data_IF_194430100959
#
_entry.id   IF_194430100959
#
_cell.length_a   1.000
_cell.length_b   1.000
_cell.length_c   1.000
_cell.angle_alpha   90.00
_cell.angle_beta   90.00
_cell.angle_gamma   90.00
#
_symmetry.space_group_name_H-M   'P 1'
#
loop_
_entity.id
_entity.type
_entity.pdbx_description
1 polymer ?
#
# COMPACT_ATOMS: atom_id res chain seq x y z
N UNK A 1 21.05 -4.38 11.31
CA UNK A 1 21.51 -3.44 10.26
C UNK A 1 20.42 -4.08 9.11
N UNK A 2 19.35 -3.99 9.10
CA UNK A 2 18.33 -4.43 7.92
C UNK A 2 19.03 -3.10 6.71
N UNK A 3 20.02 -3.71 5.52
CA UNK A 3 20.07 -3.29 4.64
C UNK A 3 19.80 -4.37 3.28
N UNK A 4 18.98 -4.11 2.25
CA UNK A 4 18.21 -3.39 1.66
C UNK A 4 16.74 -3.48 1.44
N UNK A 5 16.07 -2.46 1.79
CA UNK A 5 14.64 -3.26 1.30
C UNK A 5 14.47 -3.25 -0.44
N UNK A 6 15.70 -2.15 -1.35
CA UNK A 6 14.96 -2.14 -2.83
C UNK A 6 15.72 -3.31 -3.14
N UNK A 7 14.85 -3.47 -4.17
CA UNK A 7 15.16 -4.62 -5.25
C UNK A 7 16.69 -3.72 -5.97
N UNK A 8 18.00 -4.68 -5.69
CA UNK A 8 18.75 -4.23 -6.83
C UNK A 8 18.08 -3.68 -8.54
N UNK A 9 18.68 -3.17 -9.24
CA UNK A 9 18.25 -2.61 -10.62
C UNK A 9 18.05 -3.56 -11.40
N UNK A 10 19.39 -4.63 -11.00
CA UNK A 10 19.67 -5.93 -11.48
C UNK A 10 18.47 -6.67 -11.32
N UNK A 11 17.42 -6.49 -10.04
CA UNK A 11 16.61 -7.44 -10.12
C UNK A 11 14.87 -7.59 -10.37
N UNK A 12 15.04 -6.03 -11.45
CA UNK A 12 13.75 -5.39 -12.62
C UNK A 12 14.16 -6.41 -13.77
N UNK A 13 12.92 -6.70 -13.88
CA UNK A 13 12.38 -7.33 -14.98
C UNK A 13 12.49 -6.19 -16.24
N UNK A 14 12.45 -6.95 -17.61
CA UNK A 14 12.42 -5.34 -18.61
C UNK A 14 11.45 -4.79 -18.36
N UNK A 15 10.20 -4.68 -18.15
CA UNK A 15 9.13 -3.73 -18.59
C UNK A 15 9.40 -2.80 -17.29
N UNK A 16 9.78 -3.75 -15.93
CA UNK A 16 9.81 -2.28 -14.52
C UNK A 16 10.76 -1.60 -15.22
N UNK A 17 11.86 -1.87 -15.45
CA UNK A 17 13.29 -1.36 -16.41
C UNK A 17 12.72 -0.49 -17.27
N UNK A 18 12.10 -0.95 -18.27
CA UNK A 18 11.34 0.54 -19.41
C UNK A 18 11.01 1.33 -18.23
N UNK A 19 9.98 1.17 -17.48
CA UNK A 19 9.21 2.31 -17.02
C UNK A 19 10.08 3.59 -15.76
N UNK A 20 11.02 2.86 -15.42
CA UNK A 20 12.16 3.34 -14.56
C UNK A 20 13.24 4.39 -15.27
N UNK A 21 13.56 4.20 -16.77
CA UNK A 21 14.18 4.75 -17.62
C UNK A 21 13.28 5.57 -18.38
N UNK A 22 11.88 5.77 -18.23
CA UNK A 22 11.14 6.99 -18.52
C UNK A 22 11.67 8.16 -18.18
N UNK A 23 11.52 9.44 -19.37
CA UNK A 23 12.11 10.87 -18.72
C UNK A 23 11.53 11.08 -17.50
N UNK A 24 12.61 11.98 -16.69
CA UNK A 24 11.72 12.43 -15.41
C UNK A 24 10.57 13.40 -15.41
N UNK A 25 10.53 14.18 -16.38
CA UNK A 25 9.60 14.76 -17.02
C UNK A 25 8.54 14.00 -17.63
N UNK A 26 7.12 14.51 -17.00
CA UNK A 26 5.97 13.93 -18.12
C UNK A 26 5.48 13.34 -17.07
N UNK A 27 3.99 12.62 -18.10
CA UNK A 27 2.61 12.53 -17.02
C UNK A 27 2.20 10.77 -17.16
N UNK A 28 2.81 9.94 -16.18
CA UNK A 28 3.02 8.69 -16.57
C UNK A 28 1.68 8.19 -15.57
N UNK A 29 1.47 7.26 -15.98
CA UNK A 29 0.41 6.02 -14.92
C UNK A 29 1.18 4.35 -14.73
N UNK A 30 1.21 3.90 -13.77
CA UNK A 30 1.45 2.79 -13.64
C UNK A 30 0.48 1.86 -13.11
N UNK A 31 -0.03 0.97 -13.87
CA UNK A 31 -1.13 0.04 -13.40
C UNK A 31 -0.67 -1.79 -13.20
N UNK A 32 -0.64 -2.86 -12.64
CA UNK A 32 -0.38 -3.89 -12.28
C UNK A 32 -0.65 -4.47 -10.85
N UNK A 33 -0.84 -5.79 -11.03
CA UNK A 33 -0.98 -6.84 -9.83
C UNK A 33 -0.69 -6.37 -8.44
N UNK A 34 -1.48 -6.96 -7.47
CA UNK A 34 -0.73 -7.14 -5.96
C UNK A 34 0.58 -7.42 -6.21
N UNK A 35 1.82 -7.09 -5.61
CA UNK A 35 3.45 -7.70 -5.74
C UNK A 35 4.29 -7.49 -7.17
N UNK A 36 3.64 -6.70 -8.35
CA UNK A 36 4.32 -5.89 -9.03
C UNK A 36 5.34 -5.12 -8.95
N UNK A 37 5.51 -4.36 -7.81
CA UNK A 37 6.35 -3.90 -7.38
C UNK A 37 6.22 -2.09 -7.32
N UNK A 38 4.91 -2.07 -8.25
CA UNK A 38 4.91 -0.69 -8.56
C UNK A 38 5.31 0.70 -7.17
N UNK A 39 4.80 0.30 -5.98
CA UNK A 39 5.50 1.27 -4.77
C UNK A 39 6.86 1.72 -5.16
N UNK A 40 7.73 0.21 -5.42
CA UNK A 40 8.77 0.32 -5.40
C UNK A 40 9.61 1.48 -6.52
N UNK A 41 8.82 0.91 -7.37
CA UNK A 41 9.41 1.70 -8.86
C UNK A 41 8.96 2.94 -8.62
N UNK A 42 7.79 3.37 -8.22
CA UNK A 42 7.80 4.98 -7.65
C UNK A 42 8.58 5.38 -6.96
N UNK A 43 8.76 5.01 -6.23
CA UNK A 43 10.11 5.42 -5.49
C UNK A 43 11.34 5.63 -5.83
N UNK A 44 11.76 4.23 -6.87
CA UNK A 44 12.93 4.63 -7.42
C UNK A 44 12.97 5.97 -8.28
N UNK A 45 11.57 6.04 -8.75
CA UNK A 45 11.63 7.23 -9.85
C UNK A 45 11.51 8.64 -9.49
N UNK A 46 11.04 8.90 -7.94
CA UNK A 46 10.84 10.05 -7.23
C UNK A 46 12.77 10.21 -6.87
N UNK A 47 13.19 9.09 -6.51
CA UNK A 47 14.35 9.33 -6.17
C UNK A 47 15.21 9.71 -7.27
N UNK A 48 15.28 9.23 -8.70
CA UNK A 48 16.08 9.63 -10.00
C UNK A 48 15.44 11.03 -10.01
N UNK A 49 14.65 11.40 -9.94
CA UNK A 49 14.42 12.64 -10.45
C UNK A 49 14.93 13.64 -9.72
N UNK A 50 14.80 13.57 -7.89
CA UNK A 50 15.35 13.92 -7.23
C UNK A 50 17.08 13.98 -7.18
N UNK A 51 17.60 12.77 -7.27
CA UNK A 51 19.01 12.91 -7.68
C UNK A 51 19.35 13.59 -8.91
N UNK A 52 18.34 14.01 -9.86
CA UNK A 52 18.82 15.08 -10.83
C UNK A 52 19.19 16.56 -10.87
N UNK A 53 18.58 16.61 -9.47
CA UNK A 53 18.63 17.92 -8.54
C UNK A 53 17.28 19.07 -8.39
N UNK A 54 16.12 18.53 -8.99
CA UNK A 54 14.79 18.39 -8.96
C UNK A 54 14.45 17.82 -7.47
N UNK A 55 14.42 18.40 -6.45
CA UNK A 55 14.71 18.38 -5.20
C UNK A 55 13.08 18.46 -4.51
N UNK A 56 12.34 19.01 -5.60
CA UNK A 56 11.36 19.68 -5.14
C UNK A 56 9.82 18.28 -5.75
N UNK A 57 9.95 17.68 -4.77
CA UNK A 57 9.14 16.71 -5.13
C UNK A 57 7.65 16.28 -3.93
N UNK A 58 6.56 15.90 -3.98
CA UNK A 58 5.93 15.41 -3.61
C UNK A 58 5.27 14.27 -3.77
N UNK A 59 5.37 12.94 -2.53
CA UNK A 59 5.21 11.54 -2.75
C UNK A 59 3.96 11.62 -2.25
N UNK A 60 2.80 11.46 -2.95
CA UNK A 60 1.61 11.08 -1.97
C UNK A 60 0.90 9.43 -1.86
N UNK A 61 0.11 9.55 -1.20
CA UNK A 61 -0.50 7.65 -0.69
C UNK A 61 -1.60 7.79 0.19
N UNK A 62 -2.27 6.73 -0.01
CA UNK A 62 -3.43 6.99 0.88
C UNK A 62 -3.05 6.67 2.39
N UNK A 63 -2.44 5.61 2.80
CA UNK A 63 -2.15 4.93 4.24
C UNK A 63 -1.44 5.65 4.82
N UNK A 64 -1.58 5.79 6.72
CA UNK A 64 -0.81 6.24 6.97
C UNK A 64 0.63 5.55 7.29
N UNK A 65 0.23 4.09 7.18
CA UNK A 65 0.91 3.31 7.34
C UNK A 65 2.30 3.38 6.31
N UNK A 66 1.66 3.14 4.83
CA UNK A 66 2.41 3.34 3.74
C UNK A 66 3.17 4.75 3.66
N UNK A 67 2.86 5.56 4.04
CA UNK A 67 2.69 6.92 4.36
C UNK A 67 4.77 7.04 4.92
N UNK A 68 4.50 6.38 6.33
CA UNK A 68 5.23 6.15 7.22
C UNK A 68 6.43 5.06 6.74
N UNK A 69 5.99 3.85 5.95
CA UNK A 69 7.02 3.55 5.13
C UNK A 69 7.96 3.71 4.47
N UNK A 70 7.09 4.19 3.43
CA UNK A 70 7.79 5.47 2.25
C UNK A 70 8.80 6.14 3.07
N UNK A 71 8.92 6.98 4.04
CA UNK A 71 9.27 8.16 4.86
C UNK A 71 10.72 7.31 5.22
N UNK A 72 10.72 5.92 5.83
CA UNK A 72 11.49 5.46 5.99
C UNK A 72 12.45 5.05 5.14
N UNK A 73 12.25 4.62 3.72
CA UNK A 73 13.09 4.32 2.70
C UNK A 73 13.79 5.36 2.24
N UNK A 74 12.97 6.19 1.96
CA UNK A 74 12.93 7.83 1.27
C UNK A 74 14.56 8.53 1.92
N UNK A 75 14.14 9.23 3.34
CA UNK A 75 14.65 9.43 3.89
C UNK A 75 16.07 9.33 3.82
N UNK A 76 16.40 8.09 4.43
CA UNK A 76 17.39 7.46 4.49
C UNK A 76 18.40 7.70 3.22
N UNK A 77 18.07 8.12 2.37
CA UNK A 77 18.41 8.26 0.97
C UNK A 77 19.22 10.19 0.79
N UNK A 78 18.89 10.77 1.71
CA UNK A 78 18.93 11.89 1.35
C UNK A 78 18.12 13.08 0.20
N UNK A 79 17.43 12.00 -0.54
CA UNK A 79 17.50 12.77 -1.51
C UNK A 79 15.82 13.77 -1.47
N UNK A 80 14.98 13.12 -0.18
CA UNK A 80 13.59 13.54 -0.08
C UNK A 80 13.47 13.67 1.22
N UNK A 81 12.84 14.73 1.61
CA UNK A 81 12.74 14.93 3.37
C UNK A 81 11.42 14.71 3.54
N UNK A 82 11.10 14.44 4.97
CA UNK A 82 10.43 13.83 5.68
C UNK A 82 8.67 14.59 5.36
N UNK A 83 8.61 15.64 5.18
CA UNK A 83 7.92 16.80 5.03
C UNK A 83 7.18 16.77 3.38
N UNK A 84 7.75 16.03 2.61
CA UNK A 84 7.58 15.54 1.08
C UNK A 84 6.55 14.55 0.84
N UNK A 85 6.78 13.40 1.66
CA UNK A 85 6.18 12.38 1.83
C UNK A 85 4.82 12.34 2.79
N UNK A 86 3.42 12.24 2.09
CA UNK A 86 2.00 12.44 3.09
C UNK A 86 0.90 11.35 2.55
N UNK A 87 0.20 11.61 3.31
CA UNK A 87 -1.37 10.98 3.10
C UNK A 87 -1.51 12.42 2.17
N UNK A 88 -3.07 11.93 1.24
CA UNK A 88 -3.70 12.78 0.45
C UNK A 88 -4.39 13.63 1.57
N UNK A 89 -5.15 13.14 2.36
CA UNK A 89 -5.55 13.86 3.79
C UNK A 89 -4.53 14.86 4.34
N UNK A 90 -3.66 14.54 4.65
CA UNK A 90 -2.35 15.65 5.16
C UNK A 90 -1.86 16.71 4.18
N UNK A 91 -1.62 16.35 3.10
CA UNK A 91 -1.47 16.87 1.97
C UNK A 91 -2.27 18.28 2.30
N UNK A 92 -3.88 17.76 2.11
CA UNK A 92 -4.81 19.04 1.85
C UNK A 92 -5.24 19.86 3.05
N UNK A 93 -4.82 19.37 4.13
CA UNK A 93 -5.29 19.95 5.24
C UNK A 93 -4.23 21.43 5.35
N UNK A 94 -2.61 20.59 5.02
CA UNK A 94 -1.92 21.51 5.01
C UNK A 94 -1.82 22.63 3.63
N UNK A 95 -2.63 22.28 2.43
CA UNK A 95 -2.47 23.08 1.18
C UNK A 95 -3.33 24.16 1.35
N UNK A 96 -4.55 23.89 2.19
CA UNK A 96 -5.69 24.48 2.19
C UNK A 96 -5.44 25.40 3.34
N UNK A 97 -4.81 25.16 4.30
CA UNK A 97 -4.69 25.85 5.19
C UNK A 97 -3.72 27.03 5.05
N UNK A 98 -2.85 26.82 4.18
CA UNK A 98 -1.88 27.62 3.82
C UNK A 98 -2.31 28.64 2.92
N UNK A 99 -3.45 28.17 2.00
CA UNK A 99 -3.49 29.45 0.56
C UNK A 99 -5.04 29.92 1.03
N UNK A 100 -5.82 28.80 1.89
CA UNK A 100 -7.19 29.73 2.66
C UNK A 100 -6.84 29.95 3.92
N UNK A 101 -6.25 29.87 4.62
CA UNK A 101 -6.26 29.71 5.98
C UNK A 101 -7.83 29.19 6.63
N UNK A 102 -8.18 28.15 6.26
CA UNK A 102 -9.37 27.32 6.56
C UNK A 102 -8.62 25.86 7.34
N UNK A 103 -9.71 25.41 7.95
CA UNK A 103 -9.21 24.15 8.13
C UNK A 103 -10.23 22.62 7.76
N UNK A 104 -9.77 21.69 7.49
CA UNK A 104 -10.84 20.78 6.84
C UNK A 104 -11.25 19.86 7.88
N UNK A 105 -12.51 19.61 8.09
CA UNK A 105 -13.28 18.88 9.13
C UNK A 105 -12.53 17.74 8.56
N UNK A 106 -12.23 16.51 9.92
CA UNK A 106 -12.31 15.06 9.81
C UNK A 106 -13.34 14.21 9.70
N UNK A 107 -14.06 13.76 8.86
CA UNK A 107 -15.16 13.53 8.76
C UNK A 107 -14.89 11.75 8.92
N UNK A 108 -13.45 11.47 9.50
CA UNK A 108 -13.04 10.16 9.40
C UNK A 108 -12.93 9.67 8.11
N UNK A 109 -12.83 8.50 8.23
CA UNK A 109 -12.24 7.66 6.76
C UNK A 109 -13.40 7.13 5.69
N UNK A 110 -13.68 7.55 4.87
CA UNK A 110 -15.16 7.52 3.85
C UNK A 110 -16.40 8.36 4.07
N UNK A 111 -16.00 9.38 4.66
CA UNK A 111 -17.11 10.78 4.35
C UNK A 111 -16.76 10.81 3.06
N UNK A 112 -17.86 10.61 1.83
CA UNK A 112 -17.53 11.57 0.70
C UNK A 112 -17.88 12.73 0.57
N UNK A 113 -19.44 13.27 1.66
CA UNK A 113 -19.46 14.26 1.42
C UNK A 113 -18.14 15.04 2.33
N UNK A 114 -17.44 14.88 3.10
CA UNK A 114 -16.11 15.40 3.34
C UNK A 114 -15.24 15.35 2.68
N UNK A 115 -15.13 14.70 1.48
CA UNK A 115 -14.25 14.14 0.66
C UNK A 115 -14.44 15.15 -0.75
N UNK A 116 -15.65 15.42 -0.96
CA UNK A 116 -16.30 15.97 -2.24
C UNK A 116 -16.08 17.66 -1.50
N UNK A 117 -16.45 18.09 -0.04
CA UNK A 117 -16.08 19.58 0.22
C UNK A 117 -14.65 19.84 0.73
N UNK A 118 -13.57 18.48 0.79
CA UNK A 118 -12.27 18.70 0.58
C UNK A 118 -11.78 19.50 -0.65
N UNK A 119 -12.30 18.69 -1.86
CA UNK A 119 -12.19 18.83 -3.09
C UNK A 119 -12.25 20.29 -3.96
N UNK A 120 -13.66 20.85 -3.43
CA UNK A 120 -13.58 22.51 -3.14
C UNK A 120 -12.63 23.45 -2.85
N UNK A 121 -12.34 23.20 -1.68
CA UNK A 121 -11.13 23.81 -0.98
C UNK A 121 -10.42 23.78 -1.43
N UNK A 122 -9.82 22.44 -2.09
CA UNK A 122 -8.61 22.40 -2.51
C UNK A 122 -8.44 22.98 -3.98
N UNK A 123 -9.53 23.12 -4.74
CA UNK A 123 -9.96 23.95 -5.86
C UNK A 123 -10.06 25.78 -5.72
N UNK A 124 -10.69 26.20 -4.54
CA UNK A 124 -10.38 27.02 -4.33
C UNK A 124 -8.96 27.28 -3.56
N UNK A 125 -8.06 26.55 -3.02
CA UNK A 125 -6.62 27.25 -2.26
C UNK A 125 -5.89 27.41 -3.86
N UNK A 126 -6.26 26.05 -4.87
CA UNK A 126 -5.10 25.90 -5.98
C UNK A 126 -4.96 27.12 -6.95
N UNK A 127 -6.26 28.22 -6.92
CA UNK A 127 -6.59 29.35 -7.58
C UNK A 127 -6.08 30.34 -6.65
N UNK A 128 -5.14 30.19 -5.66
CA UNK A 128 -4.52 31.01 -4.66
C UNK A 128 -3.23 30.62 -5.16
N UNK A 129 -3.00 30.18 -5.41
CA UNK A 129 -1.10 29.51 -5.35
C UNK A 129 -0.60 30.83 -6.06
N UNK A 130 0.97 30.76 -5.67
CA UNK A 130 2.27 32.17 -6.34
C UNK A 130 1.88 31.34 -7.29
N UNK A 131 2.39 29.97 -8.64
CA UNK A 131 2.55 29.73 -9.53
C UNK A 131 1.82 28.36 -9.85
N UNK A 132 1.47 27.66 -10.90
CA UNK A 132 0.83 26.77 -11.46
C UNK A 132 1.70 25.71 -10.98
N UNK A 133 3.39 26.16 -10.64
CA UNK A 133 4.41 25.18 -10.96
C UNK A 133 5.32 25.09 -9.22
N UNK A 134 4.38 24.63 -8.43
CA UNK A 134 4.25 25.03 -7.40
C UNK A 134 4.97 23.52 -7.08
N UNK A 135 4.81 22.72 -7.40
CA UNK A 135 6.05 21.29 -6.80
C UNK A 135 6.18 21.13 -8.55
N UNK A 136 7.90 20.35 -8.88
CA UNK A 136 8.31 19.94 -9.72
C UNK A 136 7.49 18.74 -9.90
N UNK A 137 7.49 18.15 -9.25
CA UNK A 137 7.07 16.30 -9.49
C UNK A 137 6.30 16.07 -8.69
N UNK A 138 5.33 15.36 -8.68
CA UNK A 138 4.46 14.76 -7.66
C UNK A 138 3.98 13.02 -8.10
N UNK A 139 4.47 12.59 -7.26
CA UNK A 139 4.48 10.73 -7.27
C UNK A 139 2.79 10.23 -6.79
N UNK A 140 1.91 9.65 -6.81
CA UNK A 140 0.75 8.93 -6.27
C UNK A 140 0.98 7.57 -6.24
N UNK A 141 0.87 7.23 -5.16
CA UNK A 141 0.70 5.11 -4.88
C UNK A 141 -0.74 5.44 -4.33
N UNK A 142 -1.08 3.82 -4.41
CA UNK A 142 -2.47 3.75 -4.16
C UNK A 142 -3.45 4.06 -5.15
N UNK A 143 -3.37 4.73 -6.18
CA UNK A 143 -4.31 6.01 -6.76
C UNK A 143 -5.35 5.50 -6.85
N UNK A 144 -6.06 4.09 -7.01
CA UNK A 144 -7.01 3.55 -6.80
C UNK A 144 -8.38 3.78 -5.54
N UNK A 145 -7.39 3.78 -4.53
CA UNK A 145 -8.09 4.85 -3.23
C UNK A 145 -8.45 6.13 -3.70
N UNK A 146 -8.15 6.94 -4.49
CA UNK A 146 -8.41 8.25 -4.75
C UNK A 146 -9.58 8.59 -5.87
N UNK A 147 -10.09 9.17 -5.47
CA UNK A 147 -11.27 10.31 -6.81
C UNK A 147 -10.22 10.42 -8.27
N UNK A 148 -10.68 10.57 -9.07
CA UNK A 148 -10.32 11.67 -10.19
C UNK A 148 -9.94 12.79 -9.64
N UNK A 149 -11.24 13.59 -9.21
CA UNK A 149 -11.08 15.42 -8.50
C UNK A 149 -9.99 14.93 -7.18
N UNK A 150 -9.40 13.96 -6.60
CA UNK A 150 -8.52 14.88 -5.86
C UNK A 150 -7.19 14.30 -6.51
N UNK A 151 -7.40 13.39 -7.88
CA UNK A 151 -5.92 13.18 -8.34
C UNK A 151 -5.73 15.00 -9.41
N UNK A 152 -6.37 15.37 -9.94
CA UNK A 152 -7.16 16.40 -10.60
C UNK A 152 -6.56 17.88 -9.94
N UNK A 153 -6.66 17.66 -8.48
CA UNK A 153 -6.27 18.93 -7.16
C UNK A 153 -4.64 18.77 -7.19
N UNK A 154 -4.17 17.55 -7.31
CA UNK A 154 -2.76 17.14 -7.75
C UNK A 154 -2.06 17.86 -8.77
N UNK A 155 -2.57 17.46 -10.01
CA UNK A 155 -2.49 17.60 -11.11
C UNK A 155 -2.32 18.88 -11.62
N UNK A 156 -3.15 20.05 -10.82
CA UNK A 156 -2.73 21.24 -10.74
C UNK A 156 -1.77 22.33 -10.66
N UNK A 157 -1.27 21.60 -9.66
CA UNK A 157 -0.03 22.03 -8.54
C UNK A 157 2.11 21.85 -9.31
N UNK A 158 1.65 20.47 -10.04
CA UNK A 158 2.69 20.17 -10.91
C UNK A 158 2.50 19.57 -12.11
N UNK A 159 3.32 19.82 -13.53
CA UNK A 159 3.10 20.00 -14.84
C UNK A 159 3.40 18.27 -15.15
N UNK A 160 4.81 17.52 -13.78
CA UNK A 160 4.50 16.41 -13.56
C UNK A 160 4.12 15.64 -13.05
N UNK A 161 3.50 14.39 -13.12
CA UNK A 161 2.53 13.25 -12.89
C UNK A 161 3.06 12.01 -12.70
N UNK A 162 3.45 11.55 -11.34
CA UNK A 162 3.14 9.68 -11.74
C UNK A 162 2.54 8.78 -10.92
N UNK A 163 1.33 8.08 -11.07
CA UNK A 163 0.67 7.89 -10.76
C UNK A 163 0.61 5.68 -10.95
N UNK A 164 0.58 5.47 -9.51
CA UNK A 164 0.00 3.82 -9.94
C UNK A 164 -0.62 3.26 -8.99
N UNK A 165 -0.95 2.34 -8.92
CA UNK A 165 -2.22 1.80 -8.39
C UNK A 165 -2.10 -0.07 -9.13
N UNK A 166 -3.53 -0.59 -8.82
CA UNK A 166 -4.17 -1.25 -9.41
C UNK A 166 -5.68 -1.81 -9.35
N UNK A 167 -6.23 -1.82 -10.73
CA UNK A 167 -7.67 -1.54 -10.82
C UNK A 167 -8.30 -2.25 -9.88
N UNK A 168 -7.97 -3.80 -9.88
CA UNK A 168 -8.56 -4.99 -9.48
C UNK A 168 -8.41 -4.92 -7.97
N UNK A 169 -7.84 -3.48 -6.96
CA UNK A 169 -7.80 -3.97 -5.69
C UNK A 169 -8.74 -2.58 -5.54
N UNK A 170 -9.69 -1.84 -6.06
CA UNK A 170 -10.40 -0.89 -5.53
C UNK A 170 -11.44 -1.82 -5.13
N UNK A 171 -11.65 -1.46 -3.27
CA UNK A 171 -12.26 -1.83 -2.59
C UNK A 171 -13.21 -0.41 -2.17
N UNK A 172 -13.25 -0.11 -2.37
CA UNK A 172 -14.03 1.55 -2.11
C UNK A 172 -14.32 1.96 -3.84
N UNK A 173 -15.06 1.72 -4.16
CA UNK A 173 -15.72 2.54 -5.31
C UNK A 173 -15.28 3.49 -6.09
N UNK A 174 -14.01 3.98 -6.43
CA UNK A 174 -13.20 4.91 -6.41
C UNK A 174 -12.57 4.68 -8.04
N UNK A 175 -12.61 5.79 -8.51
CA UNK A 175 -12.18 6.19 -9.92
C UNK A 175 -10.79 6.70 -10.61
N UNK A 176 -10.11 7.04 -9.16
CA UNK A 176 -8.27 6.80 -9.60
C UNK A 176 -7.78 7.01 -11.07
N UNK A 177 -7.65 5.59 -10.89
CA UNK A 177 -6.68 5.15 -12.09
C UNK A 177 -7.35 5.25 -13.73
N UNK A 178 -8.99 5.80 -13.64
CA UNK A 178 -9.82 6.18 -14.97
C UNK A 178 -9.57 7.21 -15.27
N UNK A 179 -9.20 8.31 -14.67
CA UNK A 179 -8.92 9.53 -15.35
C UNK A 179 -7.80 9.43 -16.27
N UNK A 180 -7.23 8.48 -16.33
CA UNK A 180 -5.96 8.29 -17.45
C UNK A 180 -5.87 9.15 -18.40
N UNK A 181 -6.73 9.22 -19.47
CA UNK A 181 -7.11 10.06 -20.08
C UNK A 181 -7.24 11.58 -20.22
N UNK A 182 -8.27 11.97 -19.21
CA UNK A 182 -8.56 13.06 -19.12
C UNK A 182 -7.43 14.08 -18.67
N UNK A 183 -6.17 13.42 -17.77
CA UNK A 183 -5.19 13.97 -17.29
C UNK A 183 -3.91 14.11 -18.15
N UNK A 184 -4.15 13.12 -19.51
CA UNK A 184 -3.11 12.82 -20.54
C UNK A 184 -1.95 12.41 -19.92
N UNK A 185 -2.09 11.19 -18.91
CA UNK A 185 -1.41 10.55 -18.22
C UNK A 185 -0.56 9.22 -19.93
N UNK A 186 0.06 8.92 -20.10
CA UNK A 186 0.75 8.10 -20.34
C UNK A 186 0.78 6.07 -19.53
N UNK A 187 0.10 5.55 -20.14
CA UNK A 187 -0.34 4.60 -19.62
C UNK A 187 0.59 2.63 -19.63
N UNK A 188 1.31 2.66 -18.70
CA UNK A 188 2.37 1.35 -18.71
C UNK A 188 1.76 0.49 -17.83
N UNK A 189 1.13 -0.91 -17.88
CA UNK A 189 1.02 -1.99 -18.07
C UNK A 189 2.39 -3.25 -16.84
N UNK A 190 1.90 -3.40 -16.21
CA UNK A 190 3.21 -4.62 -15.12
C UNK A 190 1.75 -5.70 -15.26
N UNK A 191 2.22 -7.06 -15.82
CA UNK A 191 1.78 -8.23 -15.90
C UNK A 191 1.69 -8.86 -15.07
N UNK A 192 3.58 -9.28 -14.14
CA UNK A 192 3.85 -9.78 -13.78
C UNK A 192 3.92 -9.28 -12.00
N UNK A 193 4.03 -10.43 -11.30
CA UNK A 193 4.19 -9.90 -9.13
C UNK A 193 5.26 -11.13 -9.05
N UNK A 194 5.66 -10.97 -7.68
CA UNK A 194 6.72 -11.37 -7.51
C UNK A 194 6.67 -11.83 -5.90
N UNK A 195 5.53 -11.40 -5.31
CA UNK A 195 5.16 -11.62 -4.24
C UNK A 195 4.45 -12.47 -3.76
N UNK A 196 3.36 -13.11 -4.27
CA UNK A 196 2.10 -14.17 -4.17
C UNK A 196 3.09 -15.48 -4.57
N UNK A 197 2.89 -16.40 -3.49
CA UNK A 197 3.25 -18.01 -3.78
C UNK A 197 2.11 -18.25 -4.77
N UNK A 198 2.79 -19.37 -5.34
CA UNK A 198 1.79 -20.11 -6.69
C UNK A 198 0.73 -20.41 -5.81
N UNK A 199 0.36 -21.45 -4.51
CA UNK A 199 -0.50 -22.12 -3.81
C UNK A 199 -1.81 -20.83 -3.36
N UNK A 200 -0.71 -19.56 -3.17
CA UNK A 200 -1.89 -18.78 -2.37
C UNK A 200 -2.65 -18.08 -3.73
N UNK A 201 -1.61 -17.64 -4.81
CA UNK A 201 -2.23 -17.17 -6.22
C UNK A 201 -3.36 -18.26 -6.58
N UNK A 202 -3.41 -19.23 -6.34
CA UNK A 202 -4.64 -20.42 -7.18
C UNK A 202 -5.76 -20.20 -6.00
N UNK A 203 -5.73 -19.66 -4.92
CA UNK A 203 -6.72 -19.58 -4.05
C UNK A 203 -7.63 -18.28 -4.63
N UNK A 204 -6.51 -17.22 -4.44
CA UNK A 204 -7.27 -15.73 -5.27
C UNK A 204 -8.08 -15.80 -6.05
N UNK A 205 -7.45 -16.77 -7.48
CA UNK A 205 -7.53 -17.17 -8.32
C UNK A 205 -9.32 -17.46 -8.23
N UNK A 206 -9.40 -18.52 -7.54
CA UNK A 206 -10.66 -18.96 -7.09
C UNK A 206 -11.90 -18.05 -6.52
N UNK A 207 -11.05 -17.30 -5.38
CA UNK A 207 -12.32 -16.14 -5.12
C UNK A 207 -12.16 -14.77 -6.17
N UNK A 208 -11.73 -14.46 -6.67
CA UNK A 208 -11.91 -13.45 -8.00
C UNK A 208 -10.98 -14.19 -9.40
N UNK A 209 -12.37 -14.89 -10.03
CA UNK A 209 -12.26 -15.26 -10.93
C UNK A 209 -11.49 -14.93 -12.43
N UNK A 210 -10.14 -15.36 -12.90
CA UNK A 210 -9.67 -14.17 -13.98
C UNK A 210 -10.03 -14.17 -15.41
N UNK A 211 -10.17 -13.15 -16.14
CA UNK A 211 -10.91 -12.82 -17.14
C UNK A 211 -10.39 -13.50 -18.14
N UNK A 212 -8.80 -14.42 -18.07
CA UNK A 212 -8.32 -15.44 -18.94
C UNK A 212 -7.26 -16.18 -18.09
N UNK A 213 -7.23 -17.58 -18.50
CA UNK A 213 -6.25 -18.15 -17.70
C UNK A 213 -4.63 -17.76 -17.71
N UNK A 214 -4.36 -16.93 -19.09
CA UNK A 214 -3.40 -16.14 -19.03
C UNK A 214 -3.32 -15.40 -18.20
N UNK A 215 -4.45 -14.34 -17.48
CA UNK A 215 -4.02 -12.85 -16.80
C UNK A 215 -4.15 -13.95 -14.97
N UNK A 216 -4.24 -14.77 -15.32
CA UNK A 216 -4.76 -15.59 -13.32
C UNK A 216 -3.50 -14.95 -12.56
N UNK A 217 -3.42 -14.94 -11.60
CA UNK A 217 -2.23 -14.23 -10.58
C UNK A 217 -1.27 -15.47 -10.53
N UNK A 218 -1.83 -17.01 -10.75
CA UNK A 218 -1.04 -18.40 -10.47
C UNK A 218 -0.13 -17.87 -11.74
N UNK A 219 -0.59 -17.76 -13.28
CA UNK A 219 0.12 -17.78 -14.42
C UNK A 219 1.15 -16.82 -13.92
N UNK A 220 0.56 -15.39 -14.10
CA UNK A 220 1.56 -14.25 -13.28
C UNK A 220 2.59 -13.89 -12.50
N UNK A 221 2.83 -14.79 -11.78
CA UNK A 221 3.48 -15.00 -10.76
C UNK A 221 4.81 -15.58 -11.18
N UNK A 222 5.97 -14.95 -11.06
CA UNK A 222 7.48 -14.87 -10.77
C UNK A 222 7.69 -14.97 -9.37
N UNK A 223 6.65 -16.02 -8.26
CA UNK A 223 7.77 -16.12 -7.15
C UNK A 223 8.34 -17.03 -7.12
N UNK A 224 9.97 -16.54 -6.34
CA UNK A 224 11.05 -17.73 -6.75
C UNK A 224 10.77 -18.90 -5.32
N UNK A 225 10.10 -20.26 -5.45
CA UNK A 225 10.10 -20.63 -4.60
C UNK A 225 11.26 -21.56 -4.17
N UNK A 226 12.35 -21.50 -5.20
CA UNK A 226 14.15 -21.68 -4.36
C UNK A 226 14.13 -21.11 -3.49
N UNK A 227 14.38 -19.61 -3.54
CA UNK A 227 14.63 -18.76 -3.00
C UNK A 227 13.91 -18.34 -1.74
N UNK A 228 12.76 -18.21 -2.03
CA UNK A 228 11.43 -17.89 -0.96
C UNK A 228 10.73 -19.17 0.03
N UNK A 229 11.06 -20.19 -0.44
CA UNK A 229 10.08 -21.83 -0.17
C UNK A 229 8.72 -21.90 -1.04
N UNK A 230 8.67 -22.96 -0.42
CA UNK A 230 7.76 -23.55 -1.16
C UNK A 230 6.02 -22.87 -0.74
N UNK A 231 5.46 -22.08 -1.84
CA UNK A 231 3.85 -21.81 -0.78
C UNK A 231 2.85 -22.44 -0.29
N UNK A 232 2.50 -22.38 0.23
CA UNK A 232 1.32 -23.19 1.02
C UNK A 232 -0.16 -22.23 1.41
N UNK A 233 -1.09 -22.86 0.83
CA UNK A 233 -2.57 -22.59 1.58
C UNK A 233 -3.63 -23.51 1.74
N UNK A 234 -3.97 -23.73 3.42
CA UNK A 234 -4.83 -24.93 3.81
C UNK A 234 -6.15 -24.03 4.61
N UNK A 235 -6.70 -24.83 4.56
CA UNK A 235 -8.01 -24.59 4.77
C UNK A 235 -8.47 -25.32 6.05
N UNK A 236 -8.70 -24.69 7.73
CA UNK A 236 -8.83 -26.02 8.64
C UNK A 236 -10.33 -25.65 8.76
N UNK A 237 -10.90 -26.69 8.60
CA UNK A 237 -12.56 -26.68 9.16
C UNK A 237 -12.58 -26.85 10.53
N UNK A 238 -13.57 -26.39 11.47
CA UNK A 238 -13.28 -26.51 12.87
C UNK A 238 -14.85 -26.40 13.68
N UNK A 239 -14.75 -26.86 14.47
CA UNK A 239 -16.47 -26.45 15.10
C UNK A 239 -16.91 -25.86 15.24
N UNK A 240 -15.80 -25.38 16.50
CA UNK A 240 -16.20 -23.93 16.93
C UNK A 240 -14.86 -22.79 16.90
N UNK A 241 -15.08 -21.68 17.79
CA UNK A 241 -14.12 -20.86 18.14
C UNK A 241 -13.13 -21.52 18.63
N UNK A 242 -13.20 -22.20 19.74
CA UNK A 242 -12.52 -22.75 20.70
C UNK A 242 -11.46 -23.46 20.04
N UNK A 243 -11.46 -24.10 19.33
CA UNK A 243 -11.17 -25.28 18.58
C UNK A 243 -10.11 -24.84 17.02
N UNK A 244 -11.09 -23.63 16.74
CA UNK A 244 -10.23 -22.51 15.35
C UNK A 244 -9.05 -21.82 16.04
N UNK A 245 -8.90 -21.34 17.59
CA UNK A 245 -7.93 -20.44 18.26
C UNK A 245 -7.14 -21.83 18.65
N UNK A 246 -7.28 -22.80 19.02
CA UNK A 246 -6.15 -23.83 19.19
C UNK A 246 -5.46 -24.41 18.53
N UNK A 247 -6.14 -24.41 17.30
CA UNK A 247 -5.76 -24.92 16.10
C UNK A 247 -4.57 -23.51 15.42
N UNK A 248 -5.01 -22.34 15.75
CA UNK A 248 -4.19 -21.40 15.14
C UNK A 248 -2.98 -21.09 15.78
N UNK A 249 -2.84 -21.42 17.12
CA UNK A 249 -1.95 -21.32 18.12
C UNK A 249 -1.01 -22.38 18.06
N UNK A 250 -1.44 -23.24 17.70
CA UNK A 250 -0.15 -24.70 17.17
C UNK A 250 0.30 -23.94 16.13
N UNK A 251 -0.38 -23.75 14.66
CA UNK A 251 0.11 -23.47 13.82
C UNK A 251 1.66 -21.96 14.22
N UNK A 252 0.75 -21.01 14.82
CA UNK A 252 1.43 -19.95 15.40
C UNK A 252 3.19 -20.40 15.81
N UNK A 253 2.91 -21.34 16.41
CA UNK A 253 3.85 -21.89 17.58
C UNK A 253 5.03 -22.31 16.56
N UNK A 254 4.85 -22.98 15.29
CA UNK A 254 5.51 -23.39 15.02
C UNK A 254 6.05 -22.67 13.72
N UNK A 255 5.19 -21.32 13.25
CA UNK A 255 5.62 -20.37 12.52
C UNK A 255 7.12 -19.25 12.92
N UNK A 256 6.19 -19.02 14.50
CA UNK A 256 7.60 -18.43 15.34
C UNK A 256 8.70 -19.10 14.74
N UNK A 257 9.31 -20.13 15.48
CA UNK A 257 10.57 -20.39 15.47
C UNK A 257 10.97 -20.86 14.31
N UNK A 258 10.01 -21.49 13.27
CA UNK A 258 10.97 -21.33 12.00
C UNK A 258 11.15 -20.49 11.14
N UNK A 259 10.35 -18.84 11.16
CA UNK A 259 10.53 -17.93 10.80
C UNK A 259 10.92 -16.67 11.81
N UNK A 260 12.17 -17.18 12.66
CA UNK A 260 12.57 -15.98 13.42
C UNK A 260 13.55 -14.68 13.11
N UNK A 261 12.25 -13.66 13.27
CA UNK A 261 12.39 -12.35 12.94
C UNK A 261 11.86 -12.17 11.89
N UNK A 262 10.92 -12.89 10.82
CA UNK A 262 9.59 -12.44 10.24
C UNK A 262 8.35 -12.41 11.13
N UNK A 263 7.57 -11.44 10.12
CA UNK A 263 6.34 -11.41 11.36
C UNK A 263 5.53 -12.24 10.76
N UNK A 264 4.36 -12.23 11.29
CA UNK A 264 3.32 -13.18 11.26
C UNK A 264 2.34 -12.28 11.11
N UNK A 265 1.51 -11.94 10.21
CA UNK A 265 0.16 -11.52 10.48
C UNK A 265 -1.11 -12.20 10.41
N UNK A 266 -2.25 -11.95 11.08
CA UNK A 266 -3.40 -12.85 12.08
C UNK A 266 -4.15 -11.87 11.78
N UNK A 267 -5.13 -12.06 10.56
CA UNK A 267 -6.14 -11.28 9.61
C UNK A 267 -7.73 -11.90 10.13
N UNK A 268 -8.49 -10.89 10.81
CA UNK A 268 -9.68 -11.27 10.82
C UNK A 268 -10.83 -10.50 10.12
N UNK A 269 -11.90 -10.90 9.81
CA UNK A 269 -12.91 -9.72 9.32
C UNK A 269 -13.81 -8.81 9.96
N UNK A 270 -13.74 -9.18 11.18
CA UNK A 270 -14.38 -8.49 12.20
C UNK A 270 -13.28 -7.49 12.96
N UNK A 271 -13.32 -6.47 13.52
CA UNK A 271 -12.96 -5.63 15.14
C UNK A 271 -13.08 -6.66 15.87
N UNK A 272 -14.09 -6.88 16.13
CA UNK A 272 -14.54 -7.49 17.76
C UNK A 272 -13.48 -9.05 17.57
N UNK A 273 -13.71 -9.62 16.68
CA UNK A 273 -13.09 -10.83 16.53
C UNK A 273 -11.57 -10.77 16.27
N UNK A 274 -10.86 -9.51 16.11
CA UNK A 274 -9.42 -9.13 16.16
C UNK A 274 -9.06 -9.05 17.54
N UNK A 275 -10.17 -8.40 18.35
CA UNK A 275 -10.23 -7.81 19.83
C UNK A 275 -10.23 -9.21 21.18
N UNK A 276 -11.29 -10.15 20.32
CA UNK A 276 -10.82 -11.75 21.11
C UNK A 276 -9.76 -12.37 21.09
N UNK A 277 -9.47 -12.62 19.43
CA UNK A 277 -8.21 -12.86 19.37
C UNK A 277 -7.02 -12.64 19.94
N UNK A 278 -6.71 -11.22 19.74
CA UNK A 278 -5.66 -10.92 20.34
C UNK A 278 -6.04 -11.13 22.06
N UNK A 279 -7.11 -10.79 22.27
CA UNK A 279 -7.24 -11.10 24.30
C UNK A 279 -6.89 -12.43 24.40
N UNK A 280 -6.73 -13.69 23.41
CA UNK A 280 -6.52 -14.80 23.80
C UNK A 280 -5.22 -14.77 23.64
N UNK A 281 -4.17 -14.34 22.92
CA UNK A 281 -2.93 -14.45 22.55
C UNK A 281 -2.26 -13.65 24.06
N UNK A 282 -2.65 -12.48 24.12
CA UNK A 282 -2.22 -12.33 24.86
C UNK A 282 -1.95 -13.17 26.66
N UNK A 283 -2.79 -13.78 26.62
CA UNK A 283 -3.00 -14.98 27.68
C UNK A 283 -2.08 -16.39 27.79
N UNK A 284 -1.70 -16.48 26.31
CA UNK A 284 -1.09 -17.32 25.68
C UNK A 284 0.78 -17.22 25.80
N UNK A 285 1.46 -18.21 26.13
CA UNK A 285 2.94 -18.13 25.19
C UNK A 285 3.65 -16.82 24.50
N UNK A 286 2.60 -16.68 23.88
CA UNK A 286 2.89 -15.65 22.33
C UNK A 286 2.42 -14.45 22.88
N UNK A 287 2.00 -14.47 24.13
CA UNK A 287 1.53 -12.99 24.30
C UNK A 287 3.01 -11.51 24.23
N UNK A 288 3.97 -11.90 24.67
CA UNK A 288 4.91 -11.14 24.82
C UNK A 288 5.52 -10.71 23.10
N UNK A 289 5.18 -11.67 22.07
CA UNK A 289 5.38 -11.73 20.94
C UNK A 289 4.41 -11.19 19.83
N UNK A 290 3.03 -10.74 20.36
CA UNK A 290 2.12 -10.45 19.66
C UNK A 290 1.76 -8.99 20.18
N UNK A 291 1.59 -8.38 18.97
CA UNK A 291 0.32 -6.51 19.12
C UNK A 291 -0.51 -6.66 17.77
N UNK A 292 -1.53 -5.94 18.29
CA UNK A 292 -2.32 -5.56 17.50
C UNK A 292 -2.20 -4.39 16.95
N UNK A 293 -3.11 -3.96 15.78
CA UNK A 293 -3.41 -2.75 15.47
C UNK A 293 -4.81 -2.22 15.01
N UNK A 294 -5.42 -2.49 16.19
CA UNK A 294 -6.90 -2.34 16.30
C UNK A 294 -7.00 -0.60 16.65
N UNK A 295 -6.22 -0.14 17.39
CA UNK A 295 -6.16 1.54 17.57
C UNK A 295 -5.58 2.08 16.86
N UNK A 296 -5.79 3.32 16.72
CA UNK A 296 -5.35 4.33 15.19
C UNK A 296 -3.68 4.33 16.14
N UNK A 297 -3.20 4.21 15.35
CA UNK A 297 -1.63 4.59 15.84
C UNK A 297 -0.82 3.66 16.74
N UNK A 298 -1.28 2.74 16.45
CA UNK A 298 -0.57 1.55 17.02
C UNK A 298 -0.02 0.67 15.64
N UNK A 299 1.40 1.17 15.26
CA UNK A 299 2.47 1.19 14.75
C UNK A 299 3.02 0.04 14.40
N UNK A 300 3.37 -0.72 13.02
CA UNK A 300 3.97 -1.85 12.49
C UNK A 300 6.02 -1.66 13.00
N UNK A 301 6.12 -0.68 13.91
CA UNK A 301 7.17 0.29 14.38
C UNK A 301 7.40 -0.89 16.02
N UNK A 302 6.31 -1.74 15.95
CA UNK A 302 6.73 -2.74 17.16
C UNK A 302 7.75 -4.37 16.91
N UNK A 303 8.36 -4.24 17.74
CA UNK A 303 9.27 -5.13 17.40
C UNK A 303 8.60 -6.94 17.63
N UNK A 304 6.97 -6.67 18.04
CA UNK A 304 6.55 -7.86 18.05
C UNK A 304 6.77 -8.33 16.84
N UNK A 305 6.59 -10.15 16.73
CA UNK A 305 6.72 -11.02 15.63
C UNK A 305 5.03 -10.96 15.15
N UNK A 306 4.06 -11.25 15.95
CA UNK A 306 2.58 -11.72 15.52
C UNK A 306 2.23 -10.14 15.66
N UNK A 307 1.00 -10.08 14.56
CA UNK A 307 0.39 -8.73 14.41
C UNK A 307 -0.89 -9.10 13.74
N UNK A 308 -2.10 -9.15 14.95
CA UNK A 308 -3.24 -9.19 15.03
C UNK A 308 -4.07 -7.94 14.25
N UNK A 309 -4.78 -8.14 13.03
CA UNK A 309 -5.63 -6.57 12.84
C UNK A 309 -6.79 -6.97 11.48
N UNK A 310 -7.37 -6.73 11.43
CA UNK A 310 -8.48 -6.85 10.47
C UNK A 310 -8.17 -6.53 8.89
N UNK A 311 -8.85 -7.62 7.77
CA UNK A 311 -8.61 -7.19 6.91
C UNK A 311 -8.46 -6.16 5.91
N UNK A 312 -9.36 -4.97 6.47
CA UNK A 312 -9.26 -3.39 5.58
C UNK A 312 -7.98 -2.84 6.54
N UNK A 313 -7.45 -3.16 7.84
CA UNK A 313 -6.15 -2.36 8.13
C UNK A 313 -4.81 -3.21 7.46
N UNK A 314 -5.05 -4.40 6.79
CA UNK A 314 -3.86 -4.68 6.57
C UNK A 314 -3.48 -4.48 4.99
N UNK A 315 -4.33 -3.17 4.41
CA UNK A 315 -4.00 -2.66 3.05
C UNK A 315 -2.82 -1.93 3.31
N UNK A 316 -1.79 -1.88 2.81
CA UNK A 316 -0.51 -1.31 2.17
C UNK A 316 0.67 -1.56 3.14
N UNK A 317 0.25 -2.49 4.03
CA UNK A 317 1.18 -3.22 4.63
C UNK A 317 2.12 -4.55 4.07
N UNK A 318 3.56 -4.26 4.04
CA UNK A 318 4.92 -4.76 3.64
C UNK A 318 4.97 -6.04 4.66
N UNK A 319 4.37 -7.64 4.54
CA UNK A 319 4.24 -8.05 5.82
C UNK A 319 4.95 -9.13 5.16
N UNK A 320 6.13 -10.02 5.38
CA UNK A 320 6.93 -11.00 4.30
C UNK A 320 5.81 -12.55 4.37
N UNK A 321 4.91 -12.66 5.72
CA UNK A 321 4.02 -13.80 5.29
C UNK A 321 2.43 -13.17 6.20
N UNK A 322 1.18 -13.78 5.57
CA UNK A 322 -0.01 -13.28 6.18
C UNK A 322 -0.29 -14.85 6.53
N UNK A 323 -0.82 -15.17 7.71
CA UNK A 323 -1.40 -16.48 7.99
C UNK A 323 -2.86 -15.72 8.67
N UNK A 324 -4.03 -16.00 7.18
CA UNK A 324 -5.14 -15.62 7.03
C UNK A 324 -6.26 -16.63 7.69
N UNK A 325 -6.52 -16.49 8.86
CA UNK A 325 -7.33 -17.33 10.06
C UNK A 325 -8.71 -16.77 9.75
N UNK A 326 -9.21 -17.16 8.77
CA UNK A 326 -11.41 -15.95 8.98
C UNK A 326 -11.70 -17.20 9.88
N UNK A 327 -12.25 -16.68 11.36
CA UNK A 327 -12.57 -17.42 12.03
C UNK A 327 -14.13 -16.73 11.34
N UNK A 328 -15.11 -18.16 11.28
CA UNK A 328 -16.35 -17.77 11.09
C UNK A 328 -17.23 -17.89 11.81
N UNK A 329 -17.82 -17.50 12.78
CA UNK A 329 -18.94 -17.93 13.09
C UNK A 329 -20.04 -18.81 12.88
#
# INVERSE_FOLDING_TARGET
MITSWWKSKDDLDPTQLEFINLPAKGRYQLEGPAGSGKTNLLLLRAQFVAGQGDKNVLVVTYTKSLSRFLRSGLVATGFIEDDQVRTFHSWARKHVKLYLNKDIVDGGDFDEATRKATVELLREANKKIPTKKLISSVFIDEAQDLTTEEIECLAEISDNICVCGDIKQSIYHQTGLNGAETLGLTKYTLSNHYRIGHRIARVADRIIAPSSAAESLEATSNYNEKKLGKSTAELHRLPDRDAQFEKMLEILNVQVSAYAGDRIGVLCGKRSTAEEVFGRLLASDLGTTSCSHLIEGTDFSNDAQIHVMTMHSSKGVNSGQFTCSELKN
#
